data_IF_884972903767
#
_entry.id   IF_884972903767
#
_cell.length_a   1.000
_cell.length_b   1.000
_cell.length_c   1.000
_cell.angle_alpha   90.00
_cell.angle_beta   90.00
_cell.angle_gamma   90.00
#
_symmetry.space_group_name_H-M   'P 1'
#
loop_
_entity.id
_entity.type
_entity.pdbx_description
1 polymer ?
#
# COMPACT_ATOMS: atom_id res chain seq x y z
N UNK A 1 1.23 -7.82 14.29
CA UNK A 1 2.40 -7.18 13.58
C UNK A 1 2.52 -5.73 13.14
N UNK A 2 3.71 -5.35 14.07
CA UNK A 2 4.40 -4.15 14.17
C UNK A 2 4.40 -3.17 13.11
N UNK A 3 4.06 -2.45 12.06
CA UNK A 3 3.79 -2.17 11.44
C UNK A 3 5.23 -0.65 11.60
N UNK A 4 6.71 -0.48 11.18
CA UNK A 4 7.11 -0.15 11.23
C UNK A 4 6.82 0.88 9.89
N UNK A 5 7.19 2.49 9.78
CA UNK A 5 6.53 3.04 8.42
C UNK A 5 7.75 3.05 7.42
N UNK A 6 7.67 2.06 6.62
CA UNK A 6 9.13 2.04 5.65
C UNK A 6 9.49 3.13 5.12
N UNK A 7 8.73 4.33 5.06
CA UNK A 7 8.40 5.88 4.07
C UNK A 7 9.51 6.32 5.49
N UNK A 8 9.71 6.03 6.75
CA UNK A 8 11.20 6.76 7.87
C UNK A 8 12.35 6.23 7.27
N UNK A 9 12.36 5.08 6.97
CA UNK A 9 13.27 3.91 6.82
C UNK A 9 13.63 4.25 5.78
N UNK A 10 12.94 4.55 4.43
CA UNK A 10 13.54 4.90 3.01
C UNK A 10 13.77 6.42 3.44
N UNK A 11 13.28 7.06 3.75
CA UNK A 11 13.67 8.49 4.26
C UNK A 11 15.30 8.99 4.91
N UNK A 12 15.39 8.07 5.98
CA UNK A 12 16.50 7.71 6.60
C UNK A 12 17.64 7.59 5.77
N UNK A 13 17.34 6.38 4.88
CA UNK A 13 18.51 5.91 3.87
C UNK A 13 18.65 7.08 2.90
N UNK A 14 18.13 8.23 2.78
CA UNK A 14 18.01 9.25 1.49
C UNK A 14 18.92 10.19 2.36
N UNK A 15 18.63 10.13 3.30
CA UNK A 15 19.39 11.18 4.60
C UNK A 15 21.21 10.55 4.84
N UNK A 16 21.55 9.75 4.95
CA UNK A 16 22.61 9.18 5.21
C UNK A 16 23.53 9.08 4.26
N UNK A 17 23.12 8.97 3.17
CA UNK A 17 23.86 8.76 1.94
C UNK A 17 23.90 10.17 1.12
N UNK A 18 24.26 11.13 1.56
CA UNK A 18 24.73 12.75 1.24
C UNK A 18 26.13 12.40 1.27
N UNK A 19 26.68 11.63 2.12
CA UNK A 19 28.08 11.87 1.57
C UNK A 19 28.58 10.65 0.45
N UNK A 20 28.26 9.79 -0.22
CA UNK A 20 28.76 9.45 -1.15
C UNK A 20 28.34 10.13 -2.41
N UNK A 21 29.35 9.98 -3.76
CA UNK A 21 29.31 10.20 -4.83
C UNK A 21 27.89 9.47 -5.89
N UNK A 22 26.84 9.52 -4.89
CA UNK A 22 25.58 8.54 -5.31
C UNK A 22 25.27 9.32 -6.69
N UNK A 23 25.10 8.45 -7.68
CA UNK A 23 24.71 8.67 -9.06
C UNK A 23 23.18 9.56 -8.75
N UNK A 24 22.95 10.50 -9.85
CA UNK A 24 21.59 11.45 -9.83
C UNK A 24 20.80 10.65 -9.79
N UNK A 25 20.91 9.44 -10.87
CA UNK A 25 19.77 8.53 -11.20
C UNK A 25 19.23 7.42 -9.87
N UNK A 26 19.86 7.60 -9.00
CA UNK A 26 19.85 6.67 -7.74
C UNK A 26 19.09 6.52 -6.95
N UNK A 27 19.58 8.89 -6.37
CA UNK A 27 18.97 9.63 -5.68
C UNK A 27 17.45 9.55 -6.10
N UNK A 28 17.21 9.73 -7.71
CA UNK A 28 16.17 9.77 -7.97
C UNK A 28 14.84 8.16 -7.66
N UNK A 29 15.55 7.65 -8.42
CA UNK A 29 14.94 6.22 -7.86
C UNK A 29 14.50 6.57 -6.51
N UNK A 30 15.38 6.25 -5.65
CA UNK A 30 15.27 6.44 -4.36
C UNK A 30 13.76 7.33 -3.81
N UNK A 31 13.94 9.06 -4.49
CA UNK A 31 13.05 9.77 -4.04
C UNK A 31 11.64 9.50 -4.44
N UNK A 32 11.52 8.25 -5.69
CA UNK A 32 10.57 8.35 -6.72
C UNK A 32 9.95 7.07 -5.78
N UNK A 33 10.55 6.04 -4.94
CA UNK A 33 10.00 5.23 -3.95
C UNK A 33 9.59 5.67 -3.05
N UNK A 34 10.00 6.13 -2.27
CA UNK A 34 9.66 7.20 -1.04
C UNK A 34 8.42 8.14 -1.39
N UNK A 35 8.29 8.93 -2.50
CA UNK A 35 6.70 9.15 -2.49
C UNK A 35 5.72 8.31 -3.17
N UNK A 36 6.03 7.14 -3.88
CA UNK A 36 5.44 6.15 -4.46
C UNK A 36 5.08 5.28 -2.45
N UNK A 37 5.90 5.48 -2.27
CA UNK A 37 5.30 4.68 -0.24
C UNK A 37 4.46 5.37 0.36
N UNK A 38 5.00 6.62 0.75
CA UNK A 38 3.83 7.80 1.20
C UNK A 38 2.76 6.87 0.39
N UNK A 39 2.11 7.72 -0.96
CA UNK A 39 1.06 7.48 -1.21
C UNK A 39 0.10 6.10 -0.98
N UNK A 40 1.04 5.15 -1.41
CA UNK A 40 0.34 3.75 -0.76
C UNK A 40 -0.01 3.26 0.64
N UNK A 41 0.99 3.90 1.61
CA UNK A 41 0.47 3.66 3.15
C UNK A 41 -0.66 4.68 3.35
N UNK A 42 -0.72 5.83 2.57
CA UNK A 42 -2.13 6.81 2.74
C UNK A 42 -3.54 5.90 2.12
N UNK A 43 -3.25 5.21 1.06
CA UNK A 43 -4.59 4.18 0.21
C UNK A 43 -4.55 3.21 0.78
N UNK A 44 -3.93 2.42 1.65
CA UNK A 44 -3.97 1.41 2.80
C UNK A 44 -4.58 2.35 3.97
N UNK A 45 -4.06 3.57 4.09
CA UNK A 45 -5.23 3.99 5.67
C UNK A 45 -6.63 3.96 5.09
N UNK A 46 -6.93 4.75 4.09
CA UNK A 46 -8.27 4.81 3.52
C UNK A 46 -9.07 3.70 3.75
N UNK A 47 -8.36 2.53 3.49
CA UNK A 47 -8.82 1.38 2.89
C UNK A 47 -9.34 0.80 4.23
N UNK A 48 -8.43 0.81 5.61
CA UNK A 48 -8.56 0.84 6.78
C UNK A 48 -9.63 1.27 7.40
N UNK A 49 -9.98 2.58 7.33
CA UNK A 49 -10.88 3.35 8.15
C UNK A 49 -12.18 2.91 6.99
N UNK A 50 -12.24 3.19 5.47
CA UNK A 50 -13.42 2.74 4.42
C UNK A 50 -13.81 1.32 4.85
N UNK A 51 -13.17 0.10 4.56
CA UNK A 51 -13.33 -0.68 4.98
C UNK A 51 -14.09 -1.50 6.27
N UNK A 52 -13.70 -0.74 7.39
CA UNK A 52 -14.52 -0.83 9.02
C UNK A 52 -15.81 0.22 8.86
N UNK A 53 -15.68 1.35 7.91
CA UNK A 53 -17.04 1.86 8.18
C UNK A 53 -17.77 0.88 7.55
N UNK A 54 -17.68 0.11 6.17
CA UNK A 54 -18.69 -0.24 5.53
C UNK A 54 -19.00 -1.49 6.23
N UNK A 55 -17.69 -2.20 7.16
CA UNK A 55 -18.46 -3.72 7.73
C UNK A 55 -19.21 -3.26 9.45
N UNK A 56 -19.23 -1.91 9.99
CA UNK A 56 -20.10 -1.59 10.73
C UNK A 56 -21.44 -1.13 9.66
N UNK A 57 -21.55 -0.36 8.63
CA UNK A 57 -22.81 -0.98 8.02
C UNK A 57 -23.55 -2.07 7.91
N UNK A 58 -22.84 -2.74 7.24
CA UNK A 58 -23.21 -4.10 6.78
C UNK A 58 -23.62 -4.72 8.37
N UNK A 59 -23.05 -5.11 9.20
CA UNK A 59 -23.20 -5.60 10.53
C UNK A 59 -24.31 -5.09 11.18
N UNK A 60 -24.49 -3.45 11.18
CA UNK A 60 -25.30 -2.98 12.36
C UNK A 60 -26.84 -2.60 11.59
N UNK A 61 -26.97 -2.75 9.81
CA UNK A 61 -28.41 -1.82 9.23
C UNK A 61 -29.52 -2.38 9.76
N UNK A 62 -29.42 -4.02 10.36
CA UNK A 62 -31.01 -4.75 10.18
C UNK A 62 -31.30 -4.33 12.18
N UNK A 63 -30.18 -3.14 12.90
CA UNK A 63 -30.34 -3.35 14.36
C UNK A 63 -31.31 -1.73 14.59
N UNK A 64 -31.07 -0.77 13.87
CA UNK A 64 -31.44 0.29 14.17
C UNK A 64 -32.93 0.21 13.77
N UNK A 65 -33.41 -0.83 12.91
CA UNK A 65 -34.85 -1.12 12.47
C UNK A 65 -35.74 -1.24 12.92
N UNK A 66 -35.39 -2.28 13.96
CA UNK A 66 -35.88 -3.36 15.17
C UNK A 66 -36.57 -2.10 16.53
N UNK A 67 -35.84 -1.23 16.62
CA UNK A 67 -35.94 -0.14 17.50
C UNK A 67 -37.13 0.85 17.10
N UNK A 68 -37.36 0.94 16.07
CA UNK A 68 -38.52 1.76 15.78
C UNK A 68 -39.84 1.64 14.87
N UNK A 69 -40.42 1.16 16.16
CA UNK A 69 -42.08 0.38 16.22
C UNK A 69 -42.55 1.79 16.79
N UNK A 70 -43.70 2.61 15.58
CA UNK A 70 -44.83 2.18 15.23
C UNK A 70 -45.62 3.21 14.19
N UNK A 71 -45.27 4.50 13.88
CA UNK A 71 -45.95 5.06 13.36
C UNK A 71 -45.19 5.65 11.83
N UNK A 72 -44.15 5.58 11.22
CA UNK A 72 -43.18 6.01 9.94
C UNK A 72 -43.14 4.82 8.92
N UNK A 73 -44.20 4.24 8.71
CA UNK A 73 -44.51 2.94 7.18
C UNK A 73 -44.72 3.75 6.12
N UNK A 74 -44.52 4.61 5.45
CA UNK A 74 -44.53 5.12 3.92
C UNK A 74 -43.47 5.72 3.89
N UNK A 75 -42.26 5.24 2.80
CA UNK A 75 -41.22 6.58 2.01
C UNK A 75 -39.57 5.96 3.05
N UNK A 76 -39.32 4.50 3.28
CA UNK A 76 -37.66 4.78 3.59
C UNK A 76 -37.18 3.03 2.66
N UNK A 77 -37.72 2.12 2.58
CA UNK A 77 -37.12 1.52 1.95
C UNK A 77 -36.21 1.01 0.60
N UNK A 78 -36.51 2.35 -0.08
CA UNK A 78 -35.33 2.51 -0.94
C UNK A 78 -34.05 3.86 -1.01
N UNK A 79 -33.86 4.12 0.26
CA UNK A 79 -32.92 5.32 0.62
C UNK A 79 -31.70 4.42 1.35
N UNK A 80 -32.02 3.33 1.63
CA UNK A 80 -31.06 2.48 2.92
C UNK A 80 -30.51 1.51 2.18
N UNK A 81 -30.97 0.95 1.01
CA UNK A 81 -29.95 -0.11 -0.08
C UNK A 81 -29.21 0.60 -1.01
N UNK A 82 -29.85 1.91 -1.34
CA UNK A 82 -28.78 2.88 -2.12
C UNK A 82 -27.58 3.33 -1.20
N UNK A 83 -27.93 3.67 0.05
CA UNK A 83 -26.24 4.50 0.58
C UNK A 83 -25.61 2.84 1.03
N UNK A 84 -25.92 2.02 1.28
CA UNK A 84 -24.81 0.08 1.51
C UNK A 84 -24.21 -0.04 -0.11
N UNK A 85 -24.98 0.67 -0.70
CA UNK A 85 -24.87 -0.22 -2.58
C UNK A 85 -23.80 1.25 -3.33
N UNK A 86 -23.69 2.58 -2.71
CA UNK A 86 -23.09 3.83 -3.03
C UNK A 86 -21.77 3.45 -2.06
N UNK A 87 -21.78 2.86 -1.03
CA UNK A 87 -20.41 2.62 -0.30
C UNK A 87 -20.16 1.74 -0.96
N UNK A 88 -20.15 0.41 -0.80
CA UNK A 88 -19.32 -0.80 -1.80
C UNK A 88 -18.84 -0.72 -2.78
N UNK A 89 -19.67 0.32 -3.55
CA UNK A 89 -18.84 1.20 -5.27
C UNK A 89 -17.85 2.21 -4.65
N UNK A 90 -17.99 2.66 -3.41
CA UNK A 90 -16.60 3.69 -3.30
C UNK A 90 -15.69 2.73 -3.12
N UNK A 91 -15.76 2.09 -1.97
CA UNK A 91 -15.10 0.92 -1.42
C UNK A 91 -14.25 -0.03 -2.71
N UNK A 92 -15.27 -0.56 -3.56
CA UNK A 92 -14.32 -1.53 -4.73
C UNK A 92 -13.29 -0.50 -5.30
N UNK A 93 -13.84 0.90 -5.65
CA UNK A 93 -12.88 2.09 -6.21
C UNK A 93 -11.50 2.25 -5.71
N UNK A 94 -12.00 2.41 -4.49
CA UNK A 94 -10.38 2.70 -3.19
C UNK A 94 -9.98 1.24 -3.56
N UNK A 95 -10.20 0.31 -3.46
CA UNK A 95 -9.72 -0.80 -3.51
C UNK A 95 -8.82 -1.12 -5.27
N UNK A 96 -9.32 -1.31 -6.14
CA UNK A 96 -8.83 -1.03 -7.18
C UNK A 96 -8.33 -0.03 -7.39
N UNK A 97 -8.04 1.19 -6.97
CA UNK A 97 -7.10 2.38 -7.52
C UNK A 97 -5.60 2.09 -6.42
N UNK A 98 -6.15 0.97 -5.27
CA UNK A 98 -4.55 1.00 -4.44
C UNK A 98 -4.05 -0.39 -5.24
N UNK A 99 -4.69 -1.69 -5.76
CA UNK A 99 -4.26 -2.21 -6.81
C UNK A 99 -2.84 -1.87 -7.93
N UNK A 100 -3.95 -0.47 -8.51
CA UNK A 100 -3.06 0.00 -9.56
C UNK A 100 -1.86 0.53 -8.91
N UNK A 101 -1.66 1.10 -7.98
CA UNK A 101 -0.55 1.77 -7.18
C UNK A 101 0.36 0.83 -6.64
N UNK A 102 0.18 -0.16 -5.98
CA UNK A 102 0.69 -0.98 -5.54
C UNK A 102 1.69 -2.24 -6.80
N UNK A 103 0.99 -2.08 -7.97
CA UNK A 103 1.12 -2.41 -9.20
C UNK A 103 2.58 -1.36 -9.51
N UNK A 104 2.13 -0.02 -10.01
CA UNK A 104 3.11 0.58 -10.22
C UNK A 104 4.20 1.07 -9.12
N UNK A 105 4.19 0.90 -8.01
CA UNK A 105 4.94 0.70 -6.58
C UNK A 105 5.95 -0.46 -7.03
N UNK A 106 5.53 -1.97 -7.18
CA UNK A 106 6.41 -2.74 -7.70
C UNK A 106 6.82 -2.66 -8.77
N UNK A 107 6.74 -2.04 -9.57
CA UNK A 107 7.25 -1.82 -10.58
C UNK A 107 8.91 -0.83 -10.65
N UNK A 108 8.52 0.30 -9.82
CA UNK A 108 9.29 1.10 -9.34
C UNK A 108 10.57 0.75 -8.26
N UNK A 109 10.22 -0.26 -7.56
CA UNK A 109 10.84 -1.19 -6.67
C UNK A 109 11.61 -1.85 -7.72
N UNK A 110 11.52 -2.62 -7.99
CA UNK A 110 12.59 -3.61 -8.89
C UNK A 110 13.26 -2.90 -9.88
N UNK A 111 12.92 -1.74 -10.56
CA UNK A 111 14.12 -0.96 -10.89
C UNK A 111 14.99 -0.10 -10.05
N UNK A 112 14.71 -0.09 -8.69
CA UNK A 112 15.28 0.68 -7.84
C UNK A 112 16.51 -0.28 -7.42
N UNK A 113 15.53 -1.75 -6.99
CA UNK A 113 16.85 -2.99 -6.65
C UNK A 113 17.56 -3.40 -8.20
N UNK A 114 17.64 -2.85 -9.45
CA UNK A 114 18.65 -3.25 -10.09
C UNK A 114 19.41 -2.31 -10.36
N UNK A 115 19.00 -0.87 -10.32
CA UNK A 115 19.92 0.02 -9.83
C UNK A 115 21.22 -0.10 -8.76
N UNK A 116 20.40 -0.54 -7.47
CA UNK A 116 21.02 -0.98 -6.32
C UNK A 116 22.41 -1.83 -6.74
N UNK A 117 21.98 -2.91 -7.23
CA UNK A 117 23.14 -4.06 -6.90
C UNK A 117 23.95 -3.61 -8.40
N UNK A 118 23.73 -3.05 -9.24
CA UNK A 118 24.59 -2.50 -10.62
C UNK A 118 25.45 -1.75 -9.74
N UNK A 119 25.26 -0.71 -9.08
CA UNK A 119 26.21 0.07 -8.50
C UNK A 119 26.73 -0.55 -7.35
N UNK A 120 26.50 -1.62 -6.55
CA UNK A 120 27.24 -2.19 -5.49
C UNK A 120 28.09 -3.21 -6.30
N UNK A 121 27.87 -4.01 -7.53
CA UNK A 121 28.83 -4.55 -8.29
C UNK A 121 29.94 -4.05 -9.03
N UNK A 122 29.66 -2.21 -9.45
CA UNK A 122 30.47 -1.23 -10.09
C UNK A 122 31.41 -1.12 -8.71
N UNK A 123 31.24 -1.31 -7.67
CA UNK A 123 31.98 -0.75 -6.12
C UNK A 123 32.80 -1.77 -6.18
N UNK A 124 32.54 -3.04 -6.09
CA UNK A 124 33.35 -4.45 -6.10
C UNK A 124 34.40 -4.21 -6.95
N UNK A 125 34.37 -3.94 -8.37
CA UNK A 125 35.08 -3.92 -9.20
C UNK A 125 36.48 -2.40 -9.28
N UNK A 126 35.74 -1.49 -8.80
CA UNK A 126 36.47 -0.31 -8.96
C UNK A 126 37.13 -0.40 -7.53
N UNK A 127 37.04 -0.60 -6.27
CA UNK A 127 37.68 -0.50 -5.78
C UNK A 127 37.45 -2.14 -4.83
N UNK A 128 38.69 -2.55 -5.07
CA UNK A 128 38.93 -4.19 -4.56
C UNK A 128 39.58 -4.13 -3.00
N UNK A 129 40.30 -3.06 -3.09
CA UNK A 129 40.58 -2.62 -1.50
C UNK A 129 38.73 -2.57 -0.25
N UNK A 130 38.64 -3.79 0.01
CA UNK A 130 37.28 -4.17 1.10
C UNK A 130 36.96 -3.09 2.43
N UNK A 131 38.35 -2.86 3.19
CA UNK A 131 38.41 -2.42 4.07
C UNK A 131 37.93 -1.00 4.43
N UNK A 132 38.30 -0.39 2.99
CA UNK A 132 37.97 1.26 2.96
C UNK A 132 37.07 1.86 2.33
N UNK A 133 36.50 0.56 1.85
CA UNK A 133 35.07 1.45 1.36
C UNK A 133 33.87 0.13 2.00
N UNK A 134 34.02 -0.58 2.96
CA UNK A 134 33.12 -1.56 3.82
C UNK A 134 32.19 -0.78 4.21
N UNK A 135 32.24 0.81 4.61
CA UNK A 135 31.22 1.64 4.97
C UNK A 135 30.25 1.74 3.92
N UNK A 136 30.59 2.30 3.25
CA UNK A 136 29.92 2.26 1.70
C UNK A 136 29.05 1.78 1.04
N UNK A 137 29.92 0.16 1.28
CA UNK A 137 29.25 -1.16 0.75
C UNK A 137 28.14 -1.64 1.48
N UNK A 138 28.34 -1.72 3.15
CA UNK A 138 27.29 -2.15 3.89
C UNK A 138 26.13 -0.73 3.76
N UNK A 139 26.46 0.10 3.80
CA UNK A 139 25.16 0.83 3.57
C UNK A 139 24.21 0.78 2.31
N UNK A 140 25.06 0.31 1.03
CA UNK A 140 24.41 0.17 0.07
C UNK A 140 23.30 -1.66 0.07
N UNK A 141 24.12 -2.13 0.54
CA UNK A 141 23.69 -3.69 1.04
C UNK A 141 22.36 -3.19 1.89
N UNK A 142 22.54 -2.69 2.81
CA UNK A 142 21.45 -2.08 4.00
C UNK A 142 20.06 -2.09 3.32
N UNK A 143 20.52 -0.81 2.17
CA UNK A 143 19.51 -0.16 1.35
C UNK A 143 18.73 -1.76 0.58
N UNK A 144 19.47 -2.42 -0.29
CA UNK A 144 18.88 -3.22 -0.73
C UNK A 144 18.30 -4.15 -0.32
N UNK A 145 18.14 -4.51 1.24
CA UNK A 145 17.33 -5.77 1.79
C UNK A 145 16.19 -5.22 2.56
N UNK A 146 16.15 -3.64 2.62
CA UNK A 146 14.71 -3.01 2.90
C UNK A 146 14.35 -2.71 1.37
N UNK A 147 14.73 -2.69 0.19
CA UNK A 147 13.79 -2.70 -0.66
C UNK A 147 13.53 -4.04 -1.18
N UNK A 148 14.19 -5.27 -1.00
CA UNK A 148 13.55 -6.25 -1.73
C UNK A 148 12.68 -7.38 -0.68
N UNK A 149 12.52 -6.48 0.84
CA UNK A 149 12.20 -7.33 1.75
C UNK A 149 10.40 -6.43 1.68
N UNK A 150 10.76 -4.39 0.98
CA UNK A 150 9.36 -4.49 0.40
C UNK A 150 8.63 -4.92 -0.36
N UNK A 151 9.43 -5.37 -1.79
CA UNK A 151 9.29 -6.32 -2.85
C UNK A 151 7.98 -7.26 -2.23
N UNK A 152 8.67 -8.06 -1.70
CA UNK A 152 7.60 -9.14 -1.32
C UNK A 152 5.94 -9.12 -0.57
N UNK A 153 6.64 -7.48 0.28
CA UNK A 153 5.07 -7.11 0.68
C UNK A 153 4.34 -6.31 0.11
N UNK A 154 4.93 -6.06 -1.26
CA UNK A 154 3.75 -5.30 -1.79
C UNK A 154 3.27 -6.71 -2.73
N UNK A 155 3.59 -7.45 -3.28
CA UNK A 155 3.34 -9.16 -3.44
C UNK A 155 2.12 -9.29 -2.76
N UNK A 156 2.61 -9.45 -1.21
CA UNK A 156 1.12 -10.00 -0.47
C UNK A 156 -0.10 -9.46 -0.23
N UNK A 157 0.43 -7.33 -0.30
CA UNK A 157 -0.36 -6.65 -0.39
C UNK A 157 -1.87 -7.00 -1.10
N UNK A 158 -0.63 -6.95 -2.92
CA UNK A 158 -1.55 -7.25 -3.86
C UNK A 158 -2.22 -8.49 -3.93
N UNK A 159 -2.20 -9.42 -3.05
CA UNK A 159 -2.42 -10.59 -2.65
C UNK A 159 -3.95 -10.19 -2.30
N UNK A 160 -3.96 -9.92 -0.89
CA UNK A 160 -4.58 -9.27 -0.16
C UNK A 160 -5.85 -8.70 -0.83
N UNK A 161 -5.59 -7.61 -1.24
CA UNK A 161 -6.62 -6.40 -2.24
C UNK A 161 -7.42 -7.02 -3.00
N UNK A 162 -6.80 -8.31 -3.74
CA UNK A 162 -7.67 -8.72 -4.61
C UNK A 162 -8.51 -9.85 -4.16
N UNK A 163 -8.47 -10.59 -2.97
CA UNK A 163 -9.22 -11.17 -1.77
C UNK A 163 -10.20 -9.97 -1.28
N UNK A 164 -9.96 -9.23 -0.87
CA UNK A 164 -11.36 -8.51 -0.77
C UNK A 164 -11.92 -7.55 -1.79
N UNK A 165 -11.60 -7.56 -2.61
CA UNK A 165 -11.74 -7.12 -3.73
C UNK A 165 -12.82 -8.23 -4.17
N UNK A 166 -12.61 -9.22 -4.54
CA UNK A 166 -13.47 -10.78 -4.40
C UNK A 166 -14.87 -10.30 -3.41
N UNK A 167 -14.16 -10.64 -2.47
CA UNK A 167 -14.88 -10.09 -1.35
C UNK A 167 -16.57 -9.34 -0.92
N UNK A 168 -16.11 -8.12 -1.53
CA UNK A 168 -16.95 -7.13 -1.24
C UNK A 168 -17.98 -7.40 -3.17
N UNK A 169 -17.30 -7.72 -3.95
CA UNK A 169 -18.31 -8.15 -5.32
C UNK A 169 -18.91 -9.53 -4.99
N UNK A 170 -18.65 -10.29 -4.11
CA UNK A 170 -19.48 -11.19 -3.67
C UNK A 170 -20.91 -10.33 -2.71
N UNK A 171 -20.50 -9.90 -1.74
CA UNK A 171 -21.63 -9.56 -0.66
C UNK A 171 -22.57 -8.50 -1.61
N UNK A 172 -21.86 -7.50 -2.47
CA UNK A 172 -22.81 -6.81 -3.35
C UNK A 172 -23.55 -7.33 -4.49
N UNK A 173 -23.56 -8.38 -4.54
CA UNK A 173 -24.49 -9.50 -5.45
C UNK A 173 -25.35 -10.24 -4.58
N UNK A 174 -24.84 -10.55 -3.53
CA UNK A 174 -26.11 -11.37 -2.11
C UNK A 174 -26.73 -10.22 -2.06
N UNK A 175 -26.21 -8.78 -1.81
CA UNK A 175 -27.21 -7.95 -1.18
C UNK A 175 -28.39 -7.07 -1.91
N UNK A 176 -28.23 -8.08 -3.43
CA UNK A 176 -29.36 -7.46 -4.69
C UNK A 176 -30.05 -8.39 -4.74
N UNK A 177 -29.72 -10.07 -4.28
CA UNK A 177 -30.61 -11.38 -4.53
C UNK A 177 -31.60 -11.59 -3.55
N UNK A 178 -30.92 -11.26 -2.04
CA UNK A 178 -31.79 -10.98 -0.80
C UNK A 178 -32.90 -9.65 -0.90
#
# INVERSE_FOLDING_TARGET
MHYQPLCHEIGRASESLTWLSLDTHLIELLRRNGDLARRWNGKLGDLAVQGFHAMLIFVFQDVEDLLISTEALVDREDDNSACAQVNLTHLTSLIESTILLTNKFTKANQLLITALNRRIEKIKREKPDVELYSFEYDQLEGVLCIVIALEENLDNWRGELRLYLFNIKFTKVCSVVL
#
